data_IF_385724500019
#
_entry.id   IF_385724500019
#
_cell.length_a   1.000
_cell.length_b   1.000
_cell.length_c   1.000
_cell.angle_alpha   90.00
_cell.angle_beta   90.00
_cell.angle_gamma   90.00
#
_symmetry.space_group_name_H-M   'P 1'
#
loop_
_entity.id
_entity.type
_entity.pdbx_description
1 polymer ?
#
# COMPACT_ATOMS: atom_id res chain seq x y z
N UNK A 1 5.20 8.78 10.17
CA UNK A 1 6.01 8.24 8.77
C UNK A 1 5.23 9.46 7.59
N UNK A 2 4.50 10.29 7.90
CA UNK A 2 3.95 11.29 6.67
C UNK A 2 5.56 11.81 6.18
N UNK A 3 6.58 12.07 6.45
CA UNK A 3 8.18 12.21 5.99
C UNK A 3 8.34 11.23 5.12
N UNK A 4 8.44 10.02 4.80
CA UNK A 4 8.33 9.54 3.58
C UNK A 4 8.12 9.51 2.61
N UNK A 5 6.38 10.17 2.32
CA UNK A 5 6.03 10.64 1.64
C UNK A 5 6.16 11.93 0.61
N UNK A 6 6.69 12.90 1.70
CA UNK A 6 6.80 13.71 0.90
C UNK A 6 8.63 14.30 1.36
N UNK A 7 9.12 12.94 1.35
CA UNK A 7 10.90 13.21 0.90
C UNK A 7 11.34 13.65 -0.12
N UNK A 8 12.22 14.75 -0.43
CA UNK A 8 13.13 15.05 -1.62
C UNK A 8 14.70 14.00 -1.60
N UNK A 9 14.72 13.83 -0.43
CA UNK A 9 15.91 12.52 -0.61
C UNK A 9 15.45 11.42 0.50
N UNK A 10 15.23 10.40 -0.35
CA UNK A 10 14.93 8.75 0.25
C UNK A 10 16.12 8.49 1.23
N UNK A 11 17.05 8.33 0.40
CA UNK A 11 18.44 7.95 1.57
C UNK A 11 18.63 8.27 2.98
N UNK A 12 18.33 10.02 2.81
CA UNK A 12 18.49 10.74 4.04
C UNK A 12 17.53 10.49 4.45
N UNK A 13 15.69 10.34 4.51
CA UNK A 13 15.45 9.84 4.88
C UNK A 13 15.61 8.26 5.78
N UNK A 14 15.74 7.40 5.27
CA UNK A 14 16.15 6.06 5.78
C UNK A 14 17.01 6.21 6.51
N UNK A 15 18.14 6.47 6.42
CA UNK A 15 19.16 6.81 7.51
C UNK A 15 18.84 7.39 8.83
N UNK A 16 17.58 8.35 8.46
CA UNK A 16 17.23 8.78 9.82
C UNK A 16 16.05 8.07 10.30
N UNK A 17 15.16 7.17 9.47
CA UNK A 17 14.12 6.61 9.86
C UNK A 17 14.91 5.50 10.75
N UNK A 18 15.82 4.94 10.26
CA UNK A 18 16.48 3.42 10.73
C UNK A 18 16.94 3.50 12.18
N UNK A 19 16.99 4.73 12.95
CA UNK A 19 17.06 4.91 14.09
C UNK A 19 16.33 5.08 14.89
N UNK A 20 14.97 4.79 14.26
CA UNK A 20 13.78 4.79 15.36
C UNK A 20 12.38 3.16 14.99
N UNK A 21 12.93 2.05 15.09
CA UNK A 21 12.15 0.82 15.19
C UNK A 21 11.35 0.71 15.82
N UNK A 22 10.87 1.76 16.97
CA UNK A 22 9.88 1.88 17.88
C UNK A 22 8.71 2.54 16.65
N UNK A 23 8.76 3.34 16.36
CA UNK A 23 8.33 4.19 15.03
C UNK A 23 7.88 3.39 13.99
N UNK A 24 8.49 2.29 14.13
CA UNK A 24 8.71 1.83 12.39
C UNK A 24 9.41 1.90 11.26
N UNK A 25 10.34 2.76 11.66
CA UNK A 25 11.50 3.34 10.92
C UNK A 25 12.78 2.24 9.76
N UNK A 26 12.75 1.09 10.43
CA UNK A 26 12.84 0.33 9.51
C UNK A 26 12.16 -0.28 8.83
N UNK A 27 11.57 -0.33 9.01
CA UNK A 27 10.33 -0.85 8.03
C UNK A 27 10.35 0.02 6.47
N UNK A 28 9.89 1.76 7.01
CA UNK A 28 9.96 2.49 6.30
C UNK A 28 11.52 2.80 5.68
N UNK A 29 12.36 2.57 6.15
CA UNK A 29 13.89 2.49 5.16
C UNK A 29 14.36 1.33 4.57
N UNK A 30 13.64 -0.24 4.94
CA UNK A 30 13.35 -0.71 4.07
C UNK A 30 12.59 -0.33 2.84
N UNK A 31 11.61 0.31 3.01
CA UNK A 31 10.43 0.53 1.83
C UNK A 31 11.35 1.68 1.20
N UNK A 32 11.75 2.48 1.76
CA UNK A 32 12.66 3.89 0.88
C UNK A 32 13.69 3.16 -0.02
N UNK A 33 15.05 1.84 0.45
CA UNK A 33 15.48 1.61 -0.41
C UNK A 33 15.06 0.41 -1.44
N UNK A 34 13.69 -0.23 -1.36
CA UNK A 34 13.34 -0.95 -1.93
C UNK A 34 12.53 -0.34 -3.08
N UNK A 35 11.53 0.82 -2.79
CA UNK A 35 11.33 1.61 -4.03
C UNK A 35 12.34 2.11 -5.14
N UNK A 36 13.48 2.81 -3.98
CA UNK A 36 14.30 3.38 -5.28
C UNK A 36 15.51 2.11 -5.73
N UNK A 37 15.21 1.20 -5.59
CA UNK A 37 15.72 0.06 -6.14
C UNK A 37 14.79 -0.32 -7.64
N UNK A 38 13.92 -0.49 -7.14
CA UNK A 38 12.72 -0.50 -8.57
C UNK A 38 12.95 0.65 -9.53
N UNK A 39 12.91 1.82 -9.11
CA UNK A 39 12.94 3.30 -10.07
C UNK A 39 14.63 3.32 -10.68
N UNK A 40 15.45 2.71 -10.11
CA UNK A 40 16.46 2.42 -11.59
C UNK A 40 16.30 1.30 -12.21
N UNK A 41 15.04 0.45 -12.22
CA UNK A 41 14.77 -0.33 -13.49
C UNK A 41 13.80 0.06 -14.20
N UNK A 42 12.79 1.13 -13.98
CA UNK A 42 12.53 2.11 -14.92
C UNK A 42 12.86 2.72 -16.45
N UNK A 43 12.38 1.86 -17.26
CA UNK A 43 13.45 2.38 -18.40
C UNK A 43 13.28 3.68 -19.00
N UNK A 44 14.31 4.38 -19.31
CA UNK A 44 14.11 6.10 -20.24
C UNK A 44 12.95 6.21 -20.97
N UNK A 45 11.93 7.40 -20.69
CA UNK A 45 10.94 7.50 -21.71
C UNK A 45 11.70 7.76 -22.99
N UNK A 46 11.61 6.74 -23.65
CA UNK A 46 11.75 7.38 -25.33
C UNK A 46 10.31 8.00 -25.74
N UNK A 47 10.58 8.76 -26.76
CA UNK A 47 9.46 9.27 -28.03
C UNK A 47 9.42 8.44 -28.72
N UNK A 48 8.43 8.06 -28.77
CA UNK A 48 7.87 6.90 -29.96
C UNK A 48 7.14 7.66 -31.17
N UNK A 49 7.38 7.15 -32.48
CA UNK A 49 7.18 7.90 -33.06
C UNK A 49 5.50 8.49 -33.43
N UNK A 50 4.98 8.18 -32.42
CA UNK A 50 3.44 8.49 -32.65
C UNK A 50 3.01 8.84 -31.06
N UNK A 51 3.89 8.99 -29.79
CA UNK A 51 3.27 9.36 -28.65
C UNK A 51 3.07 10.26 -28.34
N UNK A 52 1.67 10.79 -27.58
CA UNK A 52 1.10 12.17 -27.52
C UNK A 52 2.59 12.59 -26.28
N UNK A 53 3.13 14.03 -27.16
CA UNK A 53 3.71 14.88 -26.31
C UNK A 53 3.39 15.18 -24.97
N UNK A 54 2.24 15.63 -24.75
CA UNK A 54 1.83 15.76 -23.59
C UNK A 54 1.94 14.67 -22.52
N UNK A 55 1.48 13.61 -22.73
CA UNK A 55 1.77 12.94 -21.82
C UNK A 55 3.09 12.17 -21.79
N UNK A 56 4.16 11.81 -22.47
CA UNK A 56 5.87 11.80 -22.86
C UNK A 56 6.27 13.11 -22.17
N UNK A 57 6.16 14.29 -22.11
CA UNK A 57 6.42 15.22 -21.22
C UNK A 57 6.08 14.91 -19.17
N UNK A 58 4.79 14.43 -18.90
CA UNK A 58 4.54 14.70 -17.77
C UNK A 58 5.14 12.67 -17.47
N UNK A 59 4.86 11.54 -18.21
CA UNK A 59 6.12 10.89 -17.91
C UNK A 59 7.46 11.08 -17.57
N UNK A 60 8.12 12.04 -17.96
CA UNK A 60 9.33 12.44 -17.79
C UNK A 60 9.69 13.37 -16.50
N UNK A 61 8.42 14.06 -16.89
CA UNK A 61 8.69 15.14 -15.21
C UNK A 61 8.13 13.76 -13.94
N UNK A 62 7.82 13.07 -14.31
CA UNK A 62 7.38 11.55 -12.98
C UNK A 62 8.38 11.01 -12.53
N UNK A 63 9.34 10.58 -13.75
CA UNK A 63 10.72 9.71 -13.99
C UNK A 63 11.57 10.62 -13.53
N UNK A 64 11.93 11.89 -13.64
CA UNK A 64 12.87 12.13 -12.77
C UNK A 64 12.83 12.77 -11.64
N UNK A 65 10.97 12.94 -11.00
CA UNK A 65 11.15 13.54 -9.64
C UNK A 65 11.41 12.00 -9.02
N UNK A 66 11.12 10.95 -9.29
CA UNK A 66 11.27 9.99 -8.64
C UNK A 66 12.68 9.56 -8.40
N UNK A 67 13.84 9.86 -9.22
CA UNK A 67 14.65 9.55 -9.34
C UNK A 67 15.81 10.98 -8.57
N UNK A 68 15.13 11.83 -8.81
CA UNK A 68 15.59 12.81 -7.78
C UNK A 68 15.65 12.78 -6.39
N UNK A 69 14.62 11.90 -5.70
CA UNK A 69 14.18 11.45 -4.29
C UNK A 69 15.44 10.36 -4.02
N UNK A 70 15.73 9.35 -5.25
CA UNK A 70 16.17 8.36 -5.38
C UNK A 70 18.04 8.52 -5.14
N UNK A 71 18.45 9.35 -5.78
CA UNK A 71 19.74 9.93 -5.93
C UNK A 71 20.82 9.85 -4.90
N UNK A 72 20.32 9.90 -3.36
CA UNK A 72 21.33 9.52 -2.89
C UNK A 72 21.50 8.10 -2.38
N UNK A 73 20.86 7.57 -2.87
CA UNK A 73 21.27 5.65 -2.30
C UNK A 73 22.53 5.49 -3.74
N UNK A 74 23.78 4.67 -3.29
CA UNK A 74 24.70 4.29 -3.92
C UNK A 74 24.05 3.23 -4.79
N UNK A 75 24.64 3.47 -5.79
CA UNK A 75 24.67 2.04 -6.63
C UNK A 75 24.41 0.18 -5.95
N UNK A 76 25.66 0.29 -4.67
CA UNK A 76 25.79 -1.00 -4.24
C UNK A 76 24.87 -1.02 -3.18
N UNK A 77 23.92 -0.50 -2.94
CA UNK A 77 23.36 0.01 -1.48
C UNK A 77 21.99 -1.05 -2.17
N UNK A 78 21.19 -0.51 -3.37
CA UNK A 78 20.30 -1.28 -4.45
C UNK A 78 20.48 -2.89 -4.62
N UNK A 79 21.50 -3.01 -4.03
CA UNK A 79 21.85 -4.43 -4.90
C UNK A 79 20.86 -5.73 -3.88
N UNK A 80 20.66 -6.11 -4.47
CA UNK A 80 19.70 -7.50 -3.87
C UNK A 80 20.15 -8.11 -2.83
N UNK A 81 21.64 -8.62 -2.77
CA UNK A 81 22.46 -8.75 -1.14
C UNK A 81 22.36 -7.68 -0.29
N UNK A 82 22.71 -6.04 -0.83
CA UNK A 82 22.30 -5.14 0.59
C UNK A 82 20.68 -5.33 1.30
N UNK A 83 19.82 -5.44 0.31
CA UNK A 83 18.20 -5.19 0.10
C UNK A 83 18.00 -6.55 1.21
N UNK A 84 18.95 -7.33 1.07
CA UNK A 84 18.41 -8.94 1.96
C UNK A 84 18.96 -8.71 3.28
N UNK A 85 20.10 -7.50 3.44
CA UNK A 85 21.03 -7.38 4.32
C UNK A 85 19.91 -6.19 5.43
N UNK A 86 18.92 -5.66 4.81
CA UNK A 86 18.38 -4.57 5.19
C UNK A 86 16.75 -4.92 5.81
N UNK A 87 16.66 -5.93 4.91
CA UNK A 87 15.38 -6.63 5.25
C UNK A 87 15.30 -7.66 6.87
N UNK A 88 16.41 -8.23 6.74
CA UNK A 88 17.35 -8.93 7.96
C UNK A 88 17.30 -7.85 9.50
N UNK A 89 17.69 -6.67 9.27
CA UNK A 89 18.03 -5.79 10.20
C UNK A 89 16.61 -5.16 10.27
N UNK A 90 15.37 -4.81 9.33
CA UNK A 90 14.43 -4.80 9.44
C UNK A 90 13.36 -5.61 10.14
N UNK A 91 13.87 -7.44 10.21
CA UNK A 91 13.00 -8.04 10.79
C UNK A 91 13.57 -7.93 11.98
N UNK A 92 15.52 -8.00 12.60
CA UNK A 92 15.19 -8.12 13.83
C UNK A 92 15.31 -7.15 14.88
N UNK A 93 15.33 -5.86 14.15
CA UNK A 93 15.55 -4.31 14.97
C UNK A 93 14.04 -4.45 15.92
N UNK A 94 13.42 -5.56 16.05
CA UNK A 94 11.93 -5.12 16.82
C UNK A 94 11.21 -4.02 16.35
N UNK A 95 11.12 -3.46 15.11
CA UNK A 95 10.27 -2.67 14.38
C UNK A 95 9.39 -3.09 14.46
N UNK A 96 7.97 -1.90 14.84
CA UNK A 96 6.97 -1.95 15.51
C UNK A 96 5.93 -2.47 14.14
N UNK A 97 5.74 -2.10 12.70
CA UNK A 97 5.67 -2.58 11.28
C UNK A 97 5.65 -3.60 11.28
N UNK A 98 7.11 -3.83 11.09
CA UNK A 98 7.85 -5.39 10.88
C UNK A 98 7.14 -6.69 12.61
N UNK A 99 6.87 -6.05 13.07
CA UNK A 99 5.78 -7.10 13.79
C UNK A 99 4.67 -7.25 13.64
N UNK A 100 4.12 -6.07 13.51
CA UNK A 100 2.41 -6.24 12.84
C UNK A 100 1.93 -6.74 11.49
N UNK A 101 4.03 -6.76 10.85
CA UNK A 101 3.00 -7.63 9.40
C UNK A 101 3.53 -9.05 9.86
N UNK A 102 4.57 -9.56 10.69
CA UNK A 102 4.90 -10.71 10.68
C UNK A 102 3.18 -11.54 11.59
N UNK A 103 2.89 -10.76 12.05
CA UNK A 103 1.17 -11.12 12.33
C UNK A 103 0.23 -11.28 11.87
N UNK A 104 0.39 -10.30 10.70
CA UNK A 104 -0.53 -10.83 9.72
C UNK A 104 0.05 -11.55 8.87
N UNK A 105 1.02 -11.75 8.64
CA UNK A 105 1.33 -12.87 7.34
C UNK A 105 0.91 -14.43 8.33
N UNK A 106 1.70 -14.36 9.36
CA UNK A 106 0.78 -15.78 10.44
C UNK A 106 -0.73 -15.86 10.25
N UNK A 107 -1.40 -14.87 10.33
CA UNK A 107 -3.05 -14.94 9.89
C UNK A 107 -3.36 -14.98 8.36
N UNK A 108 -2.66 -14.54 7.63
CA UNK A 108 -2.71 -15.21 6.20
C UNK A 108 -1.91 -17.20 5.78
N UNK A 109 -1.31 -17.16 6.52
CA UNK A 109 -0.98 -18.49 6.50
C UNK A 109 -1.78 -19.59 6.90
N UNK A 110 -2.34 -18.98 8.38
CA UNK A 110 -3.25 -20.10 9.09
C UNK A 110 -4.72 -19.89 8.24
N UNK A 111 -5.39 -18.67 7.49
CA UNK A 111 -6.51 -18.72 6.66
C UNK A 111 -5.90 -19.71 5.50
N UNK A 112 -4.66 -19.62 4.64
CA UNK A 112 -4.62 -20.42 3.48
C UNK A 112 -4.35 -22.12 3.89
N UNK A 113 -4.61 -22.40 5.42
CA UNK A 113 -4.40 -23.82 5.45
C UNK A 113 -5.61 -23.92 5.84
N UNK A 114 -6.64 -23.01 5.82
CA UNK A 114 -8.42 -23.02 6.08
C UNK A 114 -8.75 -22.92 7.38
N UNK A 115 -7.65 -22.76 8.53
CA UNK A 115 -7.96 -22.31 10.00
C UNK A 115 -9.22 -20.91 9.52
N UNK A 116 -10.27 -20.89 10.37
CA UNK A 116 -11.53 -19.93 10.66
C UNK A 116 -10.77 -19.08 12.15
N UNK A 117 -10.29 -17.78 12.03
CA UNK A 117 -9.99 -17.18 12.59
C UNK A 117 -11.25 -16.48 13.31
N UNK A 118 -11.51 -16.30 14.56
CA UNK A 118 -12.58 -15.70 15.75
C UNK A 118 -12.75 -14.19 15.08
N UNK A 119 -13.87 -13.99 15.26
CA UNK A 119 -14.42 -12.43 14.78
C UNK A 119 -13.80 -11.33 15.76
N UNK A 120 -13.03 -11.75 16.93
CA UNK A 120 -12.47 -11.14 18.72
C UNK A 120 -10.77 -11.14 18.14
N UNK A 121 -10.26 -12.26 17.92
CA UNK A 121 -9.05 -11.79 17.60
C UNK A 121 -8.59 -10.89 15.83
N UNK A 122 -9.60 -10.69 15.52
CA UNK A 122 -9.57 -9.99 13.73
C UNK A 122 -9.51 -9.02 14.32
N UNK A 123 -10.89 -8.94 15.42
CA UNK A 123 -10.72 -7.10 15.62
C UNK A 123 -9.70 -6.41 16.76
N UNK A 124 -9.30 -7.94 17.55
CA UNK A 124 -7.75 -7.05 17.93
C UNK A 124 -6.78 -6.85 17.20
N UNK A 125 -6.73 -7.50 16.28
CA UNK A 125 -5.71 -7.12 15.42
C UNK A 125 -5.48 -6.05 14.61
N UNK A 126 -6.55 -5.26 13.59
CA UNK A 126 -7.51 -4.40 13.74
C UNK A 126 -6.84 -3.73 14.31
N UNK A 127 -7.74 -3.19 15.81
CA UNK A 127 -7.44 -2.18 17.14
C UNK A 127 -6.20 -1.84 16.93
N UNK A 128 -5.34 -3.30 17.16
CA UNK A 128 -3.28 -2.83 17.46
C UNK A 128 -2.95 -2.19 15.74
N UNK A 129 -3.45 -2.32 14.90
CA UNK A 129 -2.73 -1.81 13.64
C UNK A 129 -3.24 0.30 13.53
N UNK A 130 -4.45 0.12 13.71
CA UNK A 130 -5.30 1.62 14.23
C UNK A 130 -4.93 2.18 14.82
N UNK A 131 -4.15 1.56 16.14
CA UNK A 131 -3.59 1.95 17.36
C UNK A 131 -2.15 3.18 17.00
N UNK A 132 -1.87 2.57 16.09
CA UNK A 132 -0.03 2.71 15.27
C UNK A 132 -0.51 4.13 14.70
N UNK A 133 -1.80 4.31 13.83
CA UNK A 133 -2.02 5.58 13.41
C UNK A 133 -0.93 5.76 12.07
N UNK A 134 -0.57 4.56 11.55
CA UNK A 134 0.50 4.60 10.02
C UNK A 134 -0.26 3.98 8.79
N UNK A 135 -0.34 4.84 8.14
CA UNK A 135 -1.04 4.65 6.58
C UNK A 135 -0.28 3.14 6.40
N UNK A 136 1.01 2.61 6.52
CA UNK A 136 1.13 1.50 6.07
C UNK A 136 0.19 0.24 7.01
N UNK A 137 0.50 0.62 8.32
CA UNK A 137 -0.59 -0.22 8.78
C UNK A 137 -2.15 -0.58 8.41
N UNK A 138 -2.27 0.35 8.57
CA UNK A 138 -3.98 0.69 8.19
C UNK A 138 -4.11 0.34 6.93
N UNK A 139 -3.25 0.60 5.91
CA UNK A 139 -3.11 -0.04 4.30
C UNK A 139 -3.41 -1.45 4.37
N UNK A 140 -2.25 -2.34 5.45
CA UNK A 140 -2.17 -3.66 5.24
C UNK A 140 -3.22 -4.31 6.05
N UNK A 141 -3.91 -3.60 7.03
CA UNK A 141 -5.57 -4.03 7.65
C UNK A 141 -6.61 -4.20 6.87
N UNK A 142 -6.47 -3.72 5.87
CA UNK A 142 -7.56 -4.70 4.81
C UNK A 142 -6.96 -5.48 4.50
N UNK A 143 -5.88 -6.55 4.60
CA UNK A 143 -5.73 -8.14 4.11
C UNK A 143 -6.73 -8.56 5.00
N UNK A 144 -6.92 -8.60 6.42
CA UNK A 144 -7.31 -9.21 7.41
C UNK A 144 -8.30 -9.26 7.51
N UNK A 145 -9.40 -7.79 7.21
CA UNK A 145 -10.75 -7.72 7.82
C UNK A 145 -11.67 -8.66 7.74
N UNK A 146 -12.11 -8.83 5.93
CA UNK A 146 -13.01 -9.21 5.24
C UNK A 146 -12.12 -10.72 5.10
N UNK A 147 -10.76 -11.16 4.99
CA UNK A 147 -10.37 -11.81 4.13
C UNK A 147 -10.94 -14.01 4.57
N UNK A 148 -11.55 -14.39 4.05
CA UNK A 148 -12.33 -15.22 4.11
C UNK A 148 -11.86 -16.34 3.22
N UNK A 149 -11.33 -18.09 3.71
CA UNK A 149 -10.70 -18.75 2.90
C UNK A 149 -11.61 -19.95 2.91
N UNK A 150 -12.74 -20.69 1.95
CA UNK A 150 -13.40 -22.04 2.25
C UNK A 150 -12.45 -23.12 2.21
N UNK A 151 -13.37 -24.22 2.66
CA UNK A 151 -12.59 -25.58 2.40
C UNK A 151 -12.02 -25.92 1.04
N UNK A 152 -12.38 -25.37 -0.12
CA UNK A 152 -11.46 -25.32 -1.29
C UNK A 152 -10.62 -24.61 -2.02
N UNK A 153 -9.99 -23.54 -0.64
CA UNK A 153 -9.11 -22.72 -1.03
C UNK A 153 -9.03 -21.55 -1.39
N UNK A 154 -10.77 -20.88 -1.80
CA UNK A 154 -11.47 -20.16 -2.16
C UNK A 154 -11.31 -18.86 -1.68
N UNK A 155 -10.55 -17.64 -1.74
CA UNK A 155 -10.98 -16.48 -1.36
C UNK A 155 -11.74 -15.62 -1.44
N UNK A 156 -12.61 -14.93 -0.59
CA UNK A 156 -13.66 -14.60 -0.53
C UNK A 156 -13.31 -12.77 0.48
N UNK A 157 -14.24 -11.71 0.43
CA UNK A 157 -13.46 -10.89 1.22
C UNK A 157 -15.63 -10.85 1.70
N UNK A 158 -15.37 -10.78 3.40
CA UNK A 158 -16.62 -10.31 4.15
C UNK A 158 -16.81 -8.77 4.05
N UNK A 159 -17.85 -7.78 3.72
CA UNK A 159 -17.45 -6.64 3.70
C UNK A 159 -19.18 -6.15 4.01
N UNK A 160 -19.87 -4.90 4.95
CA UNK A 160 -20.92 -4.87 5.27
C UNK A 160 -22.11 -5.39 4.84
N UNK A 161 -22.06 -6.73 5.96
CA UNK A 161 -23.04 -8.10 5.47
C UNK A 161 -22.54 -8.81 4.39
N UNK A 162 -22.04 -8.66 3.88
CA UNK A 162 -21.75 -9.28 2.33
C UNK A 162 -20.67 -10.07 1.97
N UNK A 163 -20.38 -11.29 1.35
CA UNK A 163 -19.49 -11.71 1.07
C UNK A 163 -19.73 -11.77 0.14
N UNK A 164 -18.09 -11.07 -1.09
CA UNK A 164 -17.52 -10.86 -1.81
C UNK A 164 -16.77 -11.84 -2.35
N UNK A 165 -17.44 -12.65 -2.97
CA UNK A 165 -16.44 -14.08 -3.52
C UNK A 165 -15.75 -13.25 -5.16
N UNK A 166 -14.93 -13.82 -5.19
CA UNK A 166 -13.85 -14.18 -6.57
C UNK A 166 -13.31 -12.61 -6.64
N UNK A 167 -12.03 -13.20 -7.52
CA UNK A 167 -10.52 -12.15 -7.37
C UNK A 167 -11.20 -10.53 -7.74
N UNK A 168 -12.10 -9.96 -8.50
CA UNK A 168 -12.59 -9.05 -8.95
C UNK A 168 -13.18 -8.22 -7.85
N UNK A 169 -14.01 -8.67 -7.26
CA UNK A 169 -14.62 -7.68 -5.66
C UNK A 169 -14.44 -8.14 -4.95
N UNK A 170 -12.74 -9.02 -4.51
CA UNK A 170 -12.09 -8.97 -3.46
C UNK A 170 -11.17 -7.60 -3.45
N UNK A 171 -10.72 -7.51 -5.08
CA UNK A 171 -9.70 -6.54 -5.68
C UNK A 171 -10.23 -5.23 -5.23
N UNK A 172 -11.63 -5.03 -5.81
CA UNK A 172 -12.63 -3.71 -5.31
C UNK A 172 -12.49 -3.38 -3.69
N UNK A 173 -12.69 -4.11 -2.42
CA UNK A 173 -12.79 -3.89 -1.33
C UNK A 173 -10.92 -4.01 -1.15
N UNK A 174 -10.14 -4.11 -1.69
CA UNK A 174 -9.06 -3.87 -1.27
C UNK A 174 -8.52 -2.65 -1.72
N UNK A 175 -8.64 -2.03 -2.93
CA UNK A 175 -8.50 -0.98 -3.52
C UNK A 175 -9.39 0.25 -2.79
N UNK A 176 -10.35 -0.17 -2.10
CA UNK A 176 -11.31 0.82 -1.18
C UNK A 176 -10.50 1.36 0.41
N UNK A 177 -9.82 -0.02 0.94
CA UNK A 177 -8.44 0.31 2.05
C UNK A 177 -7.46 0.90 1.39
N UNK A 178 -6.57 0.62 0.24
CA UNK A 178 -5.86 1.69 -0.52
C UNK A 178 -6.12 3.18 -0.57
N UNK A 179 -7.27 3.42 -1.10
CA UNK A 179 -8.17 4.72 -0.90
C UNK A 179 -8.58 5.09 0.42
N UNK A 180 -8.91 4.63 1.29
CA UNK A 180 -9.39 5.12 2.58
C UNK A 180 -8.15 5.52 3.03
N UNK A 181 -6.58 4.50 3.20
CA UNK A 181 -5.57 5.02 3.82
C UNK A 181 -4.97 6.42 3.44
N UNK A 182 -5.27 7.12 2.19
CA UNK A 182 -5.06 8.56 1.90
C UNK A 182 -6.12 9.07 3.00
N UNK A 183 -6.96 8.61 4.03
CA UNK A 183 -7.57 9.86 4.96
C UNK A 183 -6.91 10.07 6.02
N UNK A 184 -5.55 8.91 6.50
CA UNK A 184 -4.97 8.61 7.67
C UNK A 184 -3.57 8.88 6.99
N UNK A 185 -3.20 9.65 6.14
CA UNK A 185 -2.15 10.65 5.70
C UNK A 185 -0.46 9.74 4.46
N UNK A 186 -1.67 8.61 4.25
CA UNK A 186 -0.73 8.56 2.79
C UNK A 186 -0.95 9.61 1.74
N UNK A 187 0.48 10.20 0.99
CA UNK A 187 -0.04 10.80 -0.31
C UNK A 187 -0.87 9.77 -0.82
N UNK A 188 -1.61 10.90 -1.39
CA UNK A 188 -2.50 10.44 -2.64
C UNK A 188 -2.83 11.54 -3.81
N UNK A 189 -2.06 12.50 -3.76
CA UNK A 189 -1.78 13.29 -4.74
C UNK A 189 -1.19 13.05 -5.69
N UNK A 190 -0.78 13.51 -7.08
CA UNK A 190 0.21 13.17 -8.25
C UNK A 190 1.39 12.66 -7.79
N UNK A 191 1.90 13.36 -6.44
CA UNK A 191 3.51 13.66 -5.93
C UNK A 191 3.94 12.28 -5.14
N UNK A 192 2.88 11.28 -4.81
CA UNK A 192 3.12 10.02 -4.12
C UNK A 192 3.52 9.07 -5.28
N UNK A 193 4.34 7.92 -4.32
CA UNK A 193 5.48 7.57 -5.09
C UNK A 193 4.87 6.37 -5.91
N UNK A 194 3.47 5.86 -5.31
CA UNK A 194 2.60 4.92 -6.19
C UNK A 194 2.23 5.50 -7.83
N UNK A 195 1.25 6.78 -7.79
CA UNK A 195 1.06 7.12 -8.86
C UNK A 195 2.08 7.90 -9.77
N UNK A 196 3.34 8.43 -9.24
CA UNK A 196 4.59 8.28 -10.07
C UNK A 196 4.90 7.31 -10.82
N UNK A 197 4.98 6.00 -9.86
CA UNK A 197 5.18 5.05 -10.77
C UNK A 197 4.96 4.60 -11.66
N UNK A 198 2.83 4.80 -11.45
CA UNK A 198 1.89 4.39 -12.01
C UNK A 198 1.82 5.50 -13.61
N UNK A 199 2.48 6.13 -13.49
CA UNK A 199 2.50 7.12 -13.99
C UNK A 199 3.74 6.80 -15.65
N UNK A 200 4.99 6.49 -15.33
CA UNK A 200 6.11 6.21 -15.87
C UNK A 200 5.86 4.60 -16.11
N UNK A 201 5.43 3.46 -15.64
CA UNK A 201 4.84 2.21 -15.96
C UNK A 201 3.70 1.82 -17.34
N UNK A 202 2.58 2.58 -16.70
CA UNK A 202 1.32 2.69 -16.97
C UNK A 202 1.02 3.41 -18.16
N UNK A 203 1.91 3.84 -18.57
CA UNK A 203 1.20 5.27 -19.39
C UNK A 203 0.32 5.95 -19.16
N UNK A 204 -0.38 6.11 -17.73
CA UNK A 204 -1.07 6.87 -16.86
C UNK A 204 -1.31 7.68 -16.19
N UNK A 205 -1.20 9.14 -15.81
CA UNK A 205 -0.54 10.08 -14.80
C UNK A 205 -1.90 10.92 -14.45
N UNK A 206 -1.98 10.55 -13.38
CA UNK A 206 -3.33 11.06 -12.63
C UNK A 206 -2.87 11.98 -11.54
N UNK A 207 -3.49 13.02 -11.12
CA UNK A 207 -3.01 13.77 -9.84
C UNK A 207 -3.77 13.79 -9.19
N UNK A 208 -4.49 12.48 -8.79
CA UNK A 208 -4.92 12.08 -7.34
C UNK A 208 -5.57 10.52 -7.55
N UNK A 209 -5.43 10.14 -6.14
CA UNK A 209 -6.29 8.65 -6.25
C UNK A 209 -7.40 8.71 -6.59
N UNK A 210 -8.07 9.52 -6.10
CA UNK A 210 -9.88 9.32 -6.98
C UNK A 210 -10.21 9.79 -9.08
N UNK A 211 -8.52 9.93 -9.03
CA UNK A 211 -8.96 9.91 -10.66
C UNK A 211 -8.20 8.85 -11.15
N UNK A 212 -7.38 7.87 -10.11
CA UNK A 212 -6.80 7.05 -10.71
C UNK A 212 -7.81 5.84 -10.65
N UNK A 213 -8.46 6.12 -9.45
CA UNK A 213 -9.71 4.71 -9.45
C UNK A 213 -10.88 5.00 -10.32
N UNK A 214 -10.96 6.27 -10.65
CA UNK A 214 -12.44 6.51 -11.73
C UNK A 214 -11.71 6.15 -13.05
N UNK A 215 -10.67 6.08 -13.42
CA UNK A 215 -9.71 5.66 -14.78
C UNK A 215 -10.29 4.32 -14.60
N UNK A 216 -9.49 3.75 -13.55
CA UNK A 216 -9.85 2.11 -13.44
C UNK A 216 -10.94 1.43 -13.75
N UNK A 217 -12.31 2.15 -12.80
CA UNK A 217 -13.37 1.45 -13.03
C UNK A 217 -14.35 2.55 -13.93
N UNK A 218 -13.80 2.77 -15.14
CA UNK A 218 -14.70 3.83 -16.24
C UNK A 218 -15.26 3.49 -17.38
N UNK A 219 -15.17 2.13 -17.35
CA UNK A 219 -16.25 1.35 -17.95
C UNK A 219 -17.37 0.76 -16.85
N UNK A 220 -17.06 0.96 -15.56
CA UNK A 220 -18.14 0.33 -14.67
C UNK A 220 -18.59 1.68 -13.73
N UNK A 221 -19.09 2.36 -13.99
CA UNK A 221 -19.33 3.93 -12.76
C UNK A 221 -20.10 3.17 -11.70
N UNK A 222 -20.81 2.57 -11.72
CA UNK A 222 -22.02 2.00 -10.70
C UNK A 222 -20.79 1.27 -9.52
N UNK A 223 -19.54 0.81 -10.31
CA UNK A 223 -18.91 -0.08 -9.38
C UNK A 223 -17.81 0.99 -8.91
N UNK A 224 -17.53 2.39 -9.21
CA UNK A 224 -16.86 3.13 -8.82
C UNK A 224 -17.38 4.00 -7.58
N UNK A 225 -18.91 4.16 -8.18
CA UNK A 225 -19.50 4.84 -6.45
C UNK A 225 -19.52 3.60 -5.55
N UNK A 226 -19.82 2.64 -5.71
CA UNK A 226 -19.74 1.45 -4.68
C UNK A 226 -17.91 1.53 -3.98
N UNK A 227 -16.62 1.79 -4.72
CA UNK A 227 -15.96 1.87 -4.35
C UNK A 227 -14.99 3.20 -3.10
N UNK A 228 -16.11 4.24 -3.42
CA UNK A 228 -16.63 5.52 -3.17
C UNK A 228 -16.83 4.98 -1.50
N UNK A 229 -18.36 4.74 -1.58
CA UNK A 229 -18.96 4.02 -0.21
C UNK A 229 -18.01 3.14 0.28
N UNK A 230 -17.42 2.03 -0.08
CA UNK A 230 -16.62 1.12 0.99
C UNK A 230 -15.28 2.23 1.30
N UNK A 231 -14.77 2.90 0.55
CA UNK A 231 -13.93 3.86 1.04
C UNK A 231 -14.21 4.22 2.56
N UNK A 232 -15.44 5.24 2.48
CA UNK A 232 -16.09 5.94 3.71
C UNK A 232 -16.32 5.07 4.47
N UNK A 233 -17.05 3.41 4.81
CA UNK A 233 -17.45 3.00 5.20
C UNK A 233 -15.87 2.54 6.11
N UNK A 234 -15.10 1.94 5.20
CA UNK A 234 -13.64 1.76 5.58
C UNK A 234 -13.08 2.68 7.18
N UNK A 235 -12.98 4.18 6.26
CA UNK A 235 -12.34 5.17 6.65
C UNK A 235 -13.13 5.49 8.28
N UNK A 236 -14.65 5.56 8.29
CA UNK A 236 -15.36 5.53 9.45
C UNK A 236 -15.32 4.59 10.11
N UNK A 237 -15.04 3.42 9.65
CA UNK A 237 -14.90 2.06 11.02
C UNK A 237 -13.58 2.67 11.43
N UNK A 238 -12.42 2.41 11.11
CA UNK A 238 -11.01 3.38 11.64
C UNK A 238 -11.33 3.98 12.39
N UNK A 239 -11.61 5.21 12.04
CA UNK A 239 -12.41 6.50 13.22
C UNK A 239 -12.78 5.93 14.19
N UNK A 240 -13.98 4.97 13.93
CA UNK A 240 -14.72 5.37 15.19
C UNK A 240 -15.00 3.76 16.29
N UNK A 241 -13.66 2.90 15.61
CA UNK A 241 -13.32 1.58 15.61
C UNK A 241 -14.66 0.53 15.69
N UNK A 242 -15.73 0.90 14.98
CA UNK A 242 -16.73 0.01 14.90
C UNK A 242 -16.26 -0.64 13.31
N UNK A 243 -15.28 -2.10 13.86
CA UNK A 243 -15.62 -3.10 12.70
C UNK A 243 -16.53 -4.12 12.20
N UNK A 244 -17.69 -3.92 13.14
CA UNK A 244 -18.63 -4.61 12.78
C UNK A 244 -18.76 -5.17 11.39
N UNK A 245 -18.57 -3.87 10.43
CA UNK A 245 -19.05 -3.82 8.78
C UNK A 245 -17.67 -4.37 8.41
N UNK A 246 -16.45 -4.80 8.44
CA UNK A 246 -15.51 -5.44 8.48
C UNK A 246 -14.88 -6.77 8.67
N UNK A 247 -15.70 -7.20 9.26
CA UNK A 247 -15.29 -8.51 10.19
C UNK A 247 -16.81 -9.36 10.04
N UNK A 248 -16.77 -10.57 9.62
CA UNK A 248 -17.61 -11.69 10.04
C UNK A 248 -17.92 -11.76 11.39
N UNK A 249 -19.26 -11.58 11.37
CA UNK A 249 -19.73 -12.02 12.85
C UNK A 249 -19.88 -13.36 12.98
#
# INVERSE_FOLDING_TARGET
MHAYNVSKDLRAFADMAKKRPQDGGATYAFKAAFTCAEVRRFPDVTSGNNADQALMARKQTALNELRERCKGFLPDELTPIRLGEQFKYKSSSGDVLEQNRSKLDQVLEELARGKVLSAEYRRKLLNEMVDLQDPVAISSAGMISGLHVNEKSEESVWFDGKLYSGKADADRILDAWVWAACQFGTDCTANSLELLGSCVTNNKCFDSSDLYFRDKYASQPAVFEQLTTQRDIIANAIRTRDFSKLIKP
#
